data_IF_283893636933
#
_entry.id   IF_283893636933
#
_cell.length_a   1.000
_cell.length_b   1.000
_cell.length_c   1.000
_cell.angle_alpha   90.00
_cell.angle_beta   90.00
_cell.angle_gamma   90.00
#
_symmetry.space_group_name_H-M   'P 1'
#
loop_
_entity.id
_entity.type
_entity.pdbx_description
1 polymer ?
#
# COMPACT_ATOMS: atom_id res chain seq x y z
N UNK A 1 1.72 -1.87 24.35
CA UNK A 1 1.77 -1.83 23.10
C UNK A 1 1.26 -1.71 21.87
N UNK A 2 1.96 -0.86 20.79
CA UNK A 2 1.49 -0.19 20.07
C UNK A 2 1.40 -0.76 18.49
N UNK A 3 0.47 -1.05 17.59
CA UNK A 3 0.82 -1.43 16.30
C UNK A 3 0.34 -0.54 15.24
N UNK A 4 1.23 -0.43 14.67
CA UNK A 4 1.51 1.10 13.57
C UNK A 4 0.68 0.72 12.15
N UNK A 5 -0.32 1.17 11.69
CA UNK A 5 -1.01 1.08 10.19
C UNK A 5 -0.56 1.71 9.02
N UNK A 6 0.15 1.40 8.31
CA UNK A 6 0.03 2.52 7.20
C UNK A 6 -1.32 2.25 6.26
N UNK A 7 -1.95 3.23 6.02
CA UNK A 7 -3.53 3.42 5.23
C UNK A 7 -3.41 3.74 4.11
N UNK A 8 -3.70 3.29 3.03
CA UNK A 8 -4.47 3.92 1.76
C UNK A 8 -5.59 3.95 0.92
N UNK A 9 -5.88 4.71 0.18
CA UNK A 9 -6.97 4.22 -0.52
C UNK A 9 -7.46 4.74 -2.05
N UNK A 10 -8.22 4.86 -2.88
CA UNK A 10 -8.32 5.38 -3.74
C UNK A 10 -6.95 4.94 -4.62
N UNK A 11 -6.36 3.55 -4.69
CA UNK A 11 -5.59 3.41 -5.91
C UNK A 11 -5.95 2.60 -7.05
N UNK A 12 -6.22 3.63 -8.26
CA UNK A 12 -6.47 3.32 -9.35
C UNK A 12 -5.51 2.42 -10.23
N UNK A 13 -5.56 1.09 -10.29
CA UNK A 13 -4.75 0.20 -10.53
C UNK A 13 -5.44 -0.05 -12.07
N UNK A 14 -4.54 0.30 -13.17
CA UNK A 14 -5.06 -0.49 -14.82
C UNK A 14 -3.66 -1.35 -14.63
N UNK A 15 -3.75 -1.33 -16.34
CA UNK A 15 -2.72 -2.83 -17.19
C UNK A 15 -1.08 -1.82 -16.74
N UNK A 16 -1.55 -0.39 -17.26
CA UNK A 16 0.22 0.03 -17.06
C UNK A 16 0.12 0.02 -15.59
N UNK A 17 -0.02 0.28 -14.81
CA UNK A 17 0.14 0.32 -13.19
C UNK A 17 0.66 -0.56 -13.05
N UNK A 18 1.50 -1.63 -13.70
CA UNK A 18 2.28 -3.21 -13.57
C UNK A 18 3.39 -2.27 -12.75
N UNK A 19 4.08 -2.70 -11.08
CA UNK A 19 5.64 -2.48 -10.29
C UNK A 19 5.25 -1.55 -10.16
N UNK A 20 4.37 -0.12 -10.35
CA UNK A 20 4.63 0.91 -10.30
C UNK A 20 4.27 1.75 -8.45
N UNK A 21 4.13 0.15 -7.75
CA UNK A 21 4.10 0.22 -6.65
C UNK A 21 5.30 -0.24 -5.46
N UNK A 22 5.67 -1.55 -6.75
CA UNK A 22 6.53 -2.46 -5.84
C UNK A 22 7.67 -1.85 -4.94
N UNK A 23 8.34 -0.57 -5.31
CA UNK A 23 9.32 0.21 -4.08
C UNK A 23 9.09 1.00 -3.21
N UNK A 24 7.47 1.19 -2.86
CA UNK A 24 6.96 1.62 -2.20
C UNK A 24 6.45 0.14 -0.97
N UNK A 25 6.47 -0.61 -1.73
CA UNK A 25 6.14 -1.65 -0.78
C UNK A 25 7.28 -2.64 -0.19
N UNK A 26 8.79 -2.41 -0.93
CA UNK A 26 9.83 -2.37 -0.48
C UNK A 26 10.19 -2.16 1.05
N UNK A 27 9.88 -0.64 1.23
CA UNK A 27 10.12 0.13 2.24
C UNK A 27 9.18 -0.17 3.17
N UNK A 28 7.99 -0.50 3.15
CA UNK A 28 6.59 -0.38 4.10
C UNK A 28 7.41 -1.00 5.58
N UNK A 29 7.60 -2.36 5.90
CA UNK A 29 8.36 -2.77 7.01
C UNK A 29 9.05 -2.03 7.41
N UNK A 30 9.58 -0.87 7.37
CA UNK A 30 10.19 -0.02 8.17
C UNK A 30 9.65 0.95 8.92
N UNK A 31 7.90 1.28 8.27
CA UNK A 31 7.34 2.72 8.91
C UNK A 31 6.18 1.75 9.43
N UNK A 32 5.69 0.48 9.23
CA UNK A 32 4.53 0.16 9.21
C UNK A 32 4.33 -1.26 9.61
N UNK A 33 3.58 -1.95 10.39
CA UNK A 33 3.26 -3.15 10.93
C UNK A 33 2.13 -3.97 9.91
N UNK A 34 1.46 -3.45 9.40
CA UNK A 34 0.38 -3.89 8.36
C UNK A 34 0.33 -2.80 7.37
N UNK A 35 -0.51 -3.19 6.46
CA UNK A 35 -1.18 -2.16 5.14
C UNK A 35 -2.72 -2.10 5.17
N UNK A 36 -3.50 -1.24 5.29
CA UNK A 36 -4.75 -0.85 5.39
C UNK A 36 -5.42 -0.42 3.72
N UNK A 37 -5.36 -1.58 2.43
CA UNK A 37 -6.06 -1.11 1.67
C UNK A 37 -7.32 -1.08 1.55
N UNK A 38 -7.71 0.69 2.07
CA UNK A 38 -9.17 0.73 2.09
C UNK A 38 -9.82 1.60 0.92
N UNK A 39 -10.39 0.93 -0.39
CA UNK A 39 -11.05 1.49 -1.48
C UNK A 39 -11.34 0.12 -2.44
N UNK A 40 -11.59 0.71 -3.45
CA UNK A 40 -11.76 0.04 -4.70
C UNK A 40 -10.30 -0.22 -5.57
N UNK A 41 -9.54 -1.20 -5.91
CA UNK A 41 -8.71 -1.48 -6.74
C UNK A 41 -8.18 -1.35 -8.25
N UNK A 42 -9.51 -0.98 -8.28
CA UNK A 42 -10.07 -0.82 -10.24
C UNK A 42 -10.58 0.32 -10.61
#
# INVERSE_FOLDING_TARGET
>A
MTIRVAAVGDIHMGPDSEGLLRPAFETLSDCADLLLLAGDLT
#
